data_IF_395471100651
#
_entry.id   IF_395471100651
#
_cell.length_a   1.000
_cell.length_b   1.000
_cell.length_c   1.000
_cell.angle_alpha   90.00
_cell.angle_beta   90.00
_cell.angle_gamma   90.00
#
_symmetry.space_group_name_H-M   'P 1'
#
loop_
_entity.id
_entity.type
_entity.pdbx_description
1 polymer ?
#
# COMPACT_ATOMS: atom_id res chain seq x y z
N UNK A 1 4.59 -4.42 -10.61
CA UNK A 1 3.57 -4.34 -11.93
C UNK A 1 3.15 -2.81 -12.41
N UNK A 2 2.77 -2.46 -13.63
CA UNK A 2 2.27 -1.60 -13.88
C UNK A 2 0.78 -1.20 -13.18
N UNK A 3 0.55 -0.01 -12.82
CA UNK A 3 -0.67 -0.12 -12.30
C UNK A 3 -2.22 0.25 -13.45
N UNK A 4 -1.47 0.27 -14.77
CA UNK A 4 -2.53 0.98 -16.07
C UNK A 4 -2.79 -0.50 -16.24
N UNK A 5 -2.25 -1.53 -15.98
CA UNK A 5 -2.85 -2.88 -15.81
C UNK A 5 -4.12 -3.49 -15.47
N UNK A 6 -3.99 -3.08 -13.98
CA UNK A 6 -5.26 -3.23 -13.13
C UNK A 6 -6.20 -2.34 -13.81
N UNK A 7 -5.97 -1.16 -14.00
CA UNK A 7 -7.31 -0.22 -14.36
C UNK A 7 -7.90 -0.71 -15.98
N UNK A 8 -7.04 -1.37 -16.95
CA UNK A 8 -7.22 -1.92 -18.37
C UNK A 8 -8.63 -3.51 -17.55
N UNK A 9 -7.58 -3.85 -16.75
CA UNK A 9 -8.46 -5.42 -16.53
C UNK A 9 -9.38 -4.84 -15.41
N UNK A 10 -9.59 -4.50 -14.49
CA UNK A 10 -11.07 -3.58 -13.83
C UNK A 10 -12.21 -3.52 -14.79
N UNK A 11 -12.09 -2.51 -16.11
CA UNK A 11 -12.83 -2.42 -16.62
C UNK A 11 -12.84 -3.29 -17.73
N UNK A 12 -12.22 -4.37 -18.25
CA UNK A 12 -12.81 -5.34 -18.97
C UNK A 12 -13.48 -6.30 -18.86
N UNK A 13 -12.90 -6.85 -16.98
CA UNK A 13 -13.67 -7.93 -16.01
C UNK A 13 -15.04 -6.96 -15.43
N UNK A 14 -15.28 -5.56 -15.17
CA UNK A 14 -16.67 -5.13 -15.11
C UNK A 14 -17.61 -5.10 -16.25
N UNK A 15 -16.51 -4.66 -17.46
CA UNK A 15 -17.96 -4.92 -18.79
C UNK A 15 -18.12 -6.56 -18.98
N UNK A 16 -17.90 -7.31 -18.58
CA UNK A 16 -17.68 -8.57 -18.99
C UNK A 16 -18.67 -9.36 -17.98
N UNK A 17 -18.57 -8.90 -16.32
CA UNK A 17 -19.39 -9.41 -15.35
C UNK A 17 -21.15 -8.55 -15.90
N UNK A 18 -21.13 -6.89 -16.41
CA UNK A 18 -22.23 -6.60 -16.41
C UNK A 18 -23.14 -6.91 -18.05
N UNK A 19 -22.45 -8.01 -19.24
CA UNK A 19 -22.87 -8.37 -20.20
C UNK A 19 -23.23 -9.56 -19.98
N UNK A 20 -22.52 -10.57 -18.73
CA UNK A 20 -23.12 -11.80 -18.40
C UNK A 20 -24.25 -11.66 -17.36
N UNK A 21 -24.79 -10.79 -16.85
CA UNK A 21 -25.40 -10.51 -16.38
C UNK A 21 -26.71 -10.09 -16.84
N UNK A 22 -26.71 -9.16 -18.11
CA UNK A 22 -27.62 -8.66 -18.46
C UNK A 22 -28.17 -7.50 -18.03
N UNK A 23 -27.56 -6.79 -17.23
CA UNK A 23 -27.61 -5.69 -16.61
C UNK A 23 -27.09 -4.31 -16.75
N UNK A 24 -28.05 -3.60 -16.48
CA UNK A 24 -27.17 -2.16 -17.12
C UNK A 24 -26.18 -1.67 -15.83
N UNK A 25 -25.31 -1.14 -15.82
CA UNK A 25 -24.61 -0.23 -15.11
C UNK A 25 -24.86 0.64 -13.77
N UNK A 26 -26.14 1.27 -14.75
CA UNK A 26 -26.93 2.04 -14.18
C UNK A 26 -27.61 1.39 -12.72
N UNK A 27 -27.98 -0.19 -12.54
CA UNK A 27 -28.55 -1.20 -11.80
C UNK A 27 -27.66 -1.03 -10.53
N UNK A 28 -26.55 -0.74 -10.74
CA UNK A 28 -25.44 -1.11 -9.42
C UNK A 28 -25.62 -0.14 -8.43
N UNK A 29 -26.19 -0.53 -7.31
CA UNK A 29 -25.90 0.76 -6.09
C UNK A 29 -24.85 0.51 -5.47
N UNK A 30 -23.61 -0.54 -5.85
CA UNK A 30 -22.14 -0.03 -5.29
C UNK A 30 -21.09 -1.39 -5.71
N UNK A 31 -19.61 -0.89 -5.39
CA UNK A 31 -18.72 -1.72 -5.69
C UNK A 31 -17.98 -1.36 -4.40
N UNK A 32 -17.59 -2.91 -4.28
CA UNK A 32 -16.45 -3.13 -3.46
C UNK A 32 -15.28 -3.87 -3.93
N UNK A 33 -13.61 -3.21 -3.60
CA UNK A 33 -12.93 -3.74 -4.34
C UNK A 33 -12.18 -4.74 -2.99
N UNK A 34 -11.41 -5.96 -3.57
CA UNK A 34 -10.95 -6.38 -2.84
C UNK A 34 -9.17 -6.84 -3.80
N UNK A 35 -8.69 -6.99 -3.27
CA UNK A 35 -6.92 -6.60 -4.07
C UNK A 35 -5.91 -7.67 -3.41
N UNK A 36 -4.83 -7.84 -3.22
CA UNK A 36 -3.75 -8.29 -3.51
C UNK A 36 -2.98 -7.08 -2.15
N UNK A 37 -2.73 -7.65 -0.84
CA UNK A 37 -2.21 -7.10 0.24
C UNK A 37 -1.01 -6.65 -0.14
N UNK A 38 -0.86 -5.88 1.30
CA UNK A 38 0.82 -5.71 1.31
C UNK A 38 2.01 -4.68 -0.04
N UNK A 39 1.20 -4.73 -1.02
CA UNK A 39 2.06 -3.78 -2.39
C UNK A 39 1.92 -2.57 -2.25
N UNK A 40 2.83 -1.45 -2.72
CA UNK A 40 3.32 -0.60 -2.90
C UNK A 40 3.32 0.05 -3.82
N UNK A 41 1.99 0.85 -3.77
CA UNK A 41 1.55 2.35 -5.25
C UNK A 41 2.32 3.59 -4.23
N UNK A 42 3.41 4.56 -5.07
CA UNK A 42 3.58 5.72 -4.72
C UNK A 42 3.23 6.61 -5.56
N UNK A 43 2.32 7.77 -5.13
CA UNK A 43 1.69 8.77 -5.89
C UNK A 43 2.32 10.39 -5.85
N UNK A 44 2.41 10.71 -6.53
CA UNK A 44 2.95 12.26 -6.30
C UNK A 44 1.41 12.80 -6.27
N UNK A 45 1.74 14.34 -5.52
CA UNK A 45 0.68 15.57 -5.37
C UNK A 45 -0.17 15.33 -5.75
N UNK A 46 -0.06 15.12 -7.59
CA UNK A 46 -0.98 15.29 -8.37
C UNK A 46 -1.78 14.06 -8.23
N UNK A 47 -1.33 13.01 -7.78
CA UNK A 47 -1.96 11.75 -8.11
C UNK A 47 -1.11 10.78 -9.13
N UNK A 48 -0.29 11.32 -9.73
CA UNK A 48 0.44 10.33 -10.83
C UNK A 48 0.75 9.43 -10.08
N UNK A 49 1.20 7.87 -10.84
CA UNK A 49 1.71 6.87 -10.33
C UNK A 49 3.84 6.90 -10.71
N UNK A 50 4.59 7.04 -9.44
CA UNK A 50 5.84 7.84 -9.87
C UNK A 50 6.90 6.40 -10.28
N UNK A 51 6.21 5.07 -9.88
CA UNK A 51 7.02 4.25 -10.38
C UNK A 51 5.58 2.78 -10.19
N UNK A 52 6.17 1.54 -11.26
CA UNK A 52 5.66 0.15 -11.11
C UNK A 52 5.52 0.02 -9.67
N UNK A 53 4.18 -0.69 -9.50
CA UNK A 53 4.10 -0.90 -7.87
C UNK A 53 4.82 -2.30 -7.56
N UNK A 54 5.31 -2.12 -6.36
CA UNK A 54 6.17 -2.91 -5.92
C UNK A 54 5.51 -4.57 -5.09
N UNK A 55 5.21 -5.51 -5.45
CA UNK A 55 4.06 -6.51 -5.12
C UNK A 55 4.26 -7.13 -4.03
N UNK A 56 3.78 -8.21 -3.17
CA UNK A 56 3.74 -8.68 -2.12
C UNK A 56 4.88 -10.01 -2.27
N UNK A 57 4.32 -10.69 -3.26
CA UNK A 57 5.61 -11.44 -3.51
C UNK A 57 7.01 -10.83 -3.96
N UNK A 58 7.28 -9.79 -3.74
CA UNK A 58 8.83 -9.12 -3.78
C UNK A 58 9.43 -9.03 -2.31
N UNK A 59 10.52 -10.16 -2.63
CA UNK A 59 11.22 -10.18 -1.54
C UNK A 59 13.19 -9.44 -1.45
N UNK A 60 12.78 -8.26 -2.64
CA UNK A 60 14.27 -8.17 -2.31
C UNK A 60 14.35 -6.82 -1.21
N UNK A 61 13.37 -6.39 -0.47
CA UNK A 61 13.29 -5.73 0.69
C UNK A 61 13.88 -6.58 2.19
N UNK A 62 14.15 -7.58 1.64
CA UNK A 62 14.61 -8.72 2.79
C UNK A 62 15.36 -8.02 4.23
N UNK A 63 16.81 -7.32 2.92
CA UNK A 63 17.99 -6.70 3.86
C UNK A 63 17.02 -5.36 5.22
N UNK A 64 16.03 -4.60 4.33
CA UNK A 64 15.46 -3.33 5.07
C UNK A 64 14.55 -4.15 5.77
N UNK A 65 13.79 -4.89 5.43
CA UNK A 65 12.62 -5.95 7.00
C UNK A 65 13.80 -6.11 8.32
N UNK A 66 15.38 -6.98 7.61
CA UNK A 66 15.96 -7.17 8.68
C UNK A 66 16.03 -5.96 9.52
N UNK A 67 16.25 -4.74 9.46
CA UNK A 67 16.82 -3.65 9.88
C UNK A 67 15.72 -2.65 10.51
N UNK A 68 14.52 -2.65 10.10
CA UNK A 68 13.24 -2.55 10.72
C UNK A 68 13.31 -3.04 11.83
N UNK A 69 12.97 -4.60 11.82
CA UNK A 69 12.66 -5.42 12.93
C UNK A 69 13.84 -5.17 13.90
N UNK A 70 14.91 -4.90 13.86
CA UNK A 70 16.05 -4.44 15.14
C UNK A 70 15.48 -3.20 15.24
N UNK A 71 15.00 -2.29 14.55
CA UNK A 71 14.82 -1.16 15.50
C UNK A 71 13.60 -1.35 15.89
N UNK A 72 13.07 -1.95 15.79
CA UNK A 72 11.45 -2.11 16.09
C UNK A 72 11.98 -2.87 17.75
N UNK A 73 12.95 -3.25 17.98
CA UNK A 73 13.42 -4.42 19.43
C UNK A 73 13.17 -5.79 18.83
N UNK A 74 13.26 -6.47 17.40
CA UNK A 74 13.04 -7.47 17.50
C UNK A 74 11.65 -7.95 17.43
N UNK A 75 11.07 -9.51 17.07
CA UNK A 75 9.75 -10.05 17.12
C UNK A 75 8.71 -9.55 17.90
N UNK A 76 9.12 -9.34 19.44
CA UNK A 76 8.64 -9.28 20.66
C UNK A 76 8.28 -7.55 20.80
N UNK A 77 9.33 -6.60 20.35
CA UNK A 77 9.23 -5.42 20.21
C UNK A 77 8.20 -5.09 18.89
N UNK A 78 8.34 -5.54 17.63
CA UNK A 78 7.29 -5.29 16.77
C UNK A 78 5.47 -5.74 17.10
N UNK A 79 5.41 -6.74 18.22
CA UNK A 79 4.09 -7.12 18.69
C UNK A 79 3.67 -6.61 19.66
N UNK A 80 4.68 -5.69 20.38
CA UNK A 80 4.04 -4.68 21.21
C UNK A 80 3.89 -3.75 20.97
N UNK A 81 4.67 -3.12 19.56
CA UNK A 81 4.84 -1.56 19.29
C UNK A 81 3.39 -1.85 17.88
N UNK A 82 3.31 -2.89 17.17
CA UNK A 82 2.32 -2.90 16.15
C UNK A 82 1.23 -3.92 16.61
N UNK A 83 1.51 -4.72 17.07
CA UNK A 83 0.16 -5.89 17.32
C UNK A 83 0.64 -7.33 16.20
N UNK A 84 1.94 -7.49 15.75
CA UNK A 84 2.58 -8.30 14.33
C UNK A 84 4.00 -7.52 14.10
N UNK A 85 4.39 -8.91 13.99
CA UNK A 85 5.40 -9.40 13.19
C UNK A 85 5.85 -8.77 11.83
N UNK A 86 6.29 -7.87 11.13
CA UNK A 86 6.82 -7.18 9.77
C UNK A 86 7.62 -8.63 9.17
N UNK A 87 7.55 -8.68 7.76
CA UNK A 87 7.95 -9.55 7.30
C UNK A 87 8.19 -9.11 5.89
N UNK A 88 9.52 -9.59 5.28
CA UNK A 88 9.86 -9.33 3.83
C UNK A 88 8.20 -9.31 2.71
N UNK A 89 8.35 -8.23 1.94
CA UNK A 89 7.48 -7.96 1.22
C UNK A 89 6.30 -7.36 1.95
N UNK A 90 6.20 -6.84 3.61
CA UNK A 90 5.21 -5.91 4.15
C UNK A 90 5.74 -4.44 3.12
N UNK A 91 4.73 -3.57 3.44
CA UNK A 91 4.75 -2.28 2.46
C UNK A 91 5.72 -1.38 3.08
N UNK A 92 6.08 -1.29 4.58
CA UNK A 92 7.14 -0.54 5.79
C UNK A 92 8.60 -0.98 5.04
N UNK A 93 8.98 -2.53 4.67
CA UNK A 93 10.33 -2.57 4.29
C UNK A 93 10.45 -2.03 2.44
N UNK A 94 9.46 -1.90 2.01
CA UNK A 94 9.45 -1.92 0.50
C UNK A 94 9.70 -0.01 0.51
N UNK A 95 9.06 0.67 1.72
CA UNK A 95 8.83 2.01 1.61
C UNK A 95 10.91 2.20 1.75
N UNK A 96 11.61 1.91 3.31
CA UNK A 96 12.81 1.73 3.23
C UNK A 96 13.43 1.43 1.88
N UNK A 97 13.27 -0.10 1.13
CA UNK A 97 14.14 0.61 0.20
C UNK A 97 13.60 1.03 -0.95
N UNK A 98 12.90 1.90 -1.35
CA UNK A 98 12.66 2.55 -2.41
C UNK A 98 13.53 3.81 -1.94
N UNK A 99 13.31 4.64 -0.33
CA UNK A 99 14.52 5.50 -0.10
C UNK A 99 16.01 4.92 -0.44
N UNK A 100 16.03 3.87 -0.53
CA UNK A 100 17.54 3.75 -0.74
C UNK A 100 18.24 3.74 -2.34
N UNK A 101 17.41 3.13 -3.13
CA UNK A 101 17.21 2.38 -4.53
C UNK A 101 17.06 3.66 -5.63
N UNK A 102 15.93 4.28 -4.74
CA UNK A 102 15.02 5.59 -5.84
C UNK A 102 14.68 6.98 -4.83
N UNK A 103 15.79 7.05 -4.42
CA UNK A 103 15.41 8.09 -3.12
C UNK A 103 14.77 9.42 -4.20
N UNK A 104 14.88 10.00 -5.49
CA UNK A 104 14.09 11.19 -5.94
C UNK A 104 12.38 10.53 -6.37
N UNK A 105 12.03 9.19 -6.13
CA UNK A 105 10.64 8.77 -6.19
C UNK A 105 10.53 8.95 -4.67
N UNK A 106 10.64 8.44 -3.71
CA UNK A 106 10.50 8.66 -2.42
C UNK A 106 10.56 10.77 -2.12
N UNK A 107 11.42 11.27 -2.51
CA UNK A 107 11.18 12.84 -2.53
C UNK A 107 9.85 13.53 -3.08
N UNK A 108 9.39 12.53 -4.03
CA UNK A 108 8.43 12.83 -5.13
C UNK A 108 7.17 12.42 -3.85
N UNK A 109 6.99 11.49 -3.85
CA UNK A 109 6.09 10.85 -3.07
C UNK A 109 5.06 11.91 -2.00
N UNK A 110 3.85 11.88 -2.38
CA UNK A 110 2.97 12.42 -1.34
C UNK A 110 1.87 11.41 -1.09
N UNK A 111 1.54 10.46 -1.59
CA UNK A 111 0.45 9.10 -1.28
C UNK A 111 0.90 7.99 -1.23
N UNK A 112 0.76 7.14 0.15
CA UNK A 112 1.08 5.55 0.06
C UNK A 112 0.14 5.00 -0.12
N UNK A 113 0.03 4.18 -1.27
CA UNK A 113 -1.57 3.22 -1.51
C UNK A 113 -1.34 1.81 -1.41
N UNK A 114 -1.96 0.90 -0.66
CA UNK A 114 -2.18 -0.66 -1.25
C UNK A 114 -2.71 -0.76 -2.61
N UNK A 115 -2.66 -1.80 -3.14
CA UNK A 115 -3.13 -2.22 -4.55
C UNK A 115 -4.92 -1.76 -4.97
N UNK A 116 -5.24 -2.16 -3.65
CA UNK A 116 -7.11 -1.70 -3.60
C UNK A 116 -7.60 -0.66 -3.22
N UNK A 117 -6.18 0.23 -2.38
CA UNK A 117 -6.80 1.71 -2.13
C UNK A 117 -6.55 2.29 -3.52
N UNK A 118 -5.32 2.19 -4.16
CA UNK A 118 -5.40 2.82 -5.67
C UNK A 118 -6.58 2.54 -6.61
N UNK A 119 -6.95 1.32 -6.59
CA UNK A 119 -8.39 1.38 -7.24
C UNK A 119 -9.35 2.24 -7.03
N UNK A 120 -9.64 2.04 -5.71
CA UNK A 120 -10.44 2.88 -4.79
C UNK A 120 -10.41 4.56 -5.08
N UNK A 121 -8.86 4.69 -5.28
CA UNK A 121 -8.39 6.29 -5.14
C UNK A 121 -8.93 6.34 -7.05
N UNK A 122 -8.43 5.33 -7.65
CA UNK A 122 -9.61 5.57 -9.60
C UNK A 122 -10.46 5.94 -9.35
N UNK A 123 -11.64 5.12 -8.75
CA UNK A 123 -12.65 5.09 -8.23
C UNK A 123 -13.81 6.52 -8.47
N UNK A 124 -12.77 6.66 -7.08
CA UNK A 124 -13.48 7.79 -6.50
C UNK A 124 -12.36 9.12 -6.26
N UNK A 125 -11.67 9.29 -6.65
CA UNK A 125 -10.90 10.49 -6.12
C UNK A 125 -10.53 10.53 -4.72
N UNK A 126 -10.49 9.58 -3.55
CA UNK A 126 -10.37 9.47 -2.49
C UNK A 126 -9.03 8.60 -1.93
N UNK A 127 -8.36 8.97 -1.11
CA UNK A 127 -7.26 8.78 -0.64
C UNK A 127 -7.94 8.21 0.72
N UNK A 128 -8.09 6.69 0.49
CA UNK A 128 -8.51 5.65 2.10
C UNK A 128 -7.94 4.65 2.10
N UNK A 129 -7.73 3.82 3.39
CA UNK A 129 -7.50 2.61 3.50
C UNK A 129 -8.38 2.39 4.53
N UNK A 130 -9.03 0.62 4.77
CA UNK A 130 -9.38 0.05 5.64
C UNK A 130 -8.69 -0.41 6.69
N UNK A 131 -9.16 -1.05 7.39
CA UNK A 131 -8.40 -1.42 8.58
C UNK A 131 -7.41 -2.74 8.67
N UNK A 132 -8.14 -3.27 7.55
CA UNK A 132 -7.78 -5.23 7.60
C UNK A 132 -6.57 -4.92 6.59
N UNK A 133 -6.51 -4.13 5.23
CA UNK A 133 -5.16 -4.12 4.71
C UNK A 133 -4.34 -3.19 5.12
N UNK A 134 -4.59 -1.76 6.21
CA UNK A 134 -3.96 -1.22 6.39
C UNK A 134 -2.96 -2.07 7.75
N UNK A 135 -3.58 -2.92 8.51
CA UNK A 135 -2.76 -4.08 9.02
C UNK A 135 -1.52 -5.11 8.37
N UNK A 136 -1.67 -4.93 7.13
CA UNK A 136 -0.45 -5.30 6.32
C UNK A 136 0.76 -4.50 5.67
N UNK A 137 0.38 -2.72 6.55
CA UNK A 137 1.49 -2.18 5.80
C UNK A 137 2.91 -1.81 6.70
N UNK A 138 2.54 -3.01 7.98
CA UNK A 138 4.27 -2.59 9.12
C UNK A 138 4.19 -1.34 9.80
N UNK A 139 3.41 0.06 9.48
CA UNK A 139 3.43 1.49 10.20
C UNK A 139 1.68 1.60 10.49
N UNK A 140 1.06 0.30 11.11
CA UNK A 140 -0.30 0.62 11.15
C UNK A 140 -0.43 -0.33 12.37
N UNK A 141 -0.66 0.02 13.83
CA UNK A 141 -0.55 -0.54 14.91
C UNK A 141 -2.52 -1.30 15.13
N UNK A 142 -1.90 -2.79 15.35
CA UNK A 142 -3.21 -3.32 15.04
C UNK A 142 -4.24 -2.91 16.20
N UNK A 143 -3.82 -3.37 17.26
CA UNK A 143 -4.26 -2.88 18.71
C UNK A 143 -4.80 -1.67 18.92
N UNK A 144 -4.60 -0.14 18.78
CA UNK A 144 -5.07 0.86 18.95
C UNK A 144 -5.76 1.52 17.23
N UNK A 145 -5.62 1.09 16.16
CA UNK A 145 -5.78 1.09 15.28
C UNK A 145 -5.51 2.58 14.52
N UNK A 146 -4.64 3.05 15.29
CA UNK A 146 -3.27 4.16 14.48
C UNK A 146 -2.11 3.87 13.64
N UNK A 147 -2.29 4.53 12.88
CA UNK A 147 -0.49 4.48 11.88
C UNK A 147 0.81 4.49 13.34
N UNK A 148 1.95 4.30 13.04
CA UNK A 148 3.00 4.55 13.48
C UNK A 148 3.67 5.62 12.80
N UNK A 149 3.72 6.72 13.16
CA UNK A 149 4.64 7.66 12.27
C UNK A 149 5.97 7.69 12.73
N UNK A 150 6.11 7.03 13.90
CA UNK A 150 8.00 7.21 14.11
C UNK A 150 8.27 6.13 13.00
N UNK A 151 7.90 4.90 12.71
CA UNK A 151 8.43 4.09 11.98
C UNK A 151 8.52 4.86 10.61
N UNK A 152 7.31 5.36 10.05
CA UNK A 152 7.67 6.23 8.84
C UNK A 152 8.70 7.27 9.16
N UNK A 153 8.90 8.37 10.21
CA UNK A 153 10.07 9.09 10.33
C UNK A 153 10.91 8.49 10.41
N UNK A 154 11.40 7.17 10.61
CA UNK A 154 12.74 6.66 11.02
C UNK A 154 12.93 6.37 9.63
N UNK A 155 12.13 6.29 8.68
CA UNK A 155 12.43 6.00 6.92
C UNK A 155 13.10 7.34 6.57
N UNK A 156 12.07 8.40 6.86
CA UNK A 156 11.86 9.59 6.38
C UNK A 156 11.92 11.03 7.39
N UNK A 157 13.35 11.25 7.79
CA UNK A 157 12.87 12.26 9.25
C UNK A 157 12.24 13.85 8.66
N UNK A 158 12.05 13.96 7.33
CA UNK A 158 11.28 15.12 6.62
C UNK A 158 9.91 15.19 7.10
N UNK A 159 9.27 14.06 7.36
CA UNK A 159 7.92 13.68 7.83
C UNK A 159 7.25 13.97 6.44
N UNK A 160 7.64 13.69 5.56
CA UNK A 160 6.89 13.88 4.43
C UNK A 160 5.90 12.52 3.94
N UNK A 161 6.09 11.42 4.71
CA UNK A 161 5.35 10.24 4.48
C UNK A 161 4.22 10.42 5.82
N UNK A 162 4.17 10.56 6.22
CA UNK A 162 3.05 11.10 7.82
C UNK A 162 1.43 11.40 7.05
#
# INVERSE_FOLDING_TARGET
QDTEQWLEALQIATRQALDNAGVSGLQIQGIGVSGQQHGLVLLDADGNVLRPAKLWCDTESSPENQQLLVWLGGDAGALERLGLVIAPGYTVSKLLWTRRHHPQVLEQTAHILLPHDYLNFWLTGRYCSEYGDASGTGYFNVRTRQWDLDILRHIDPSGRLE
#
